data_IF_491471352039
#
_entry.id   IF_491471352039
#
_cell.length_a   1.000
_cell.length_b   1.000
_cell.length_c   1.000
_cell.angle_alpha   90.00
_cell.angle_beta   90.00
_cell.angle_gamma   90.00
#
_symmetry.space_group_name_H-M   'P 1'
#
loop_
_entity.id
_entity.type
_entity.pdbx_description
1 polymer ?
#
# COMPACT_ATOMS: atom_id res chain seq x y z
N UNK A 1 -1.41 19.10 -1.53
CA UNK A 1 0.30 18.95 -1.55
C UNK A 1 0.99 19.02 -0.10
N UNK A 2 0.56 18.92 0.77
CA UNK A 2 0.93 18.89 2.24
C UNK A 2 0.98 17.01 2.64
N UNK A 3 -0.15 16.26 2.12
CA UNK A 3 -0.13 15.16 2.60
C UNK A 3 0.81 13.84 1.72
N UNK A 4 1.54 14.40 0.91
CA UNK A 4 2.76 13.63 0.08
C UNK A 4 4.26 14.31 1.44
N UNK A 5 4.37 15.71 1.94
CA UNK A 5 5.38 15.77 2.37
C UNK A 5 5.55 15.23 3.90
N UNK A 6 4.27 15.41 4.45
CA UNK A 6 4.18 15.01 5.93
C UNK A 6 3.75 13.63 6.34
N UNK A 7 2.84 12.97 5.74
CA UNK A 7 2.42 11.17 5.80
C UNK A 7 2.79 10.64 5.18
N UNK A 8 3.12 10.00 4.02
CA UNK A 8 3.50 9.75 2.96
C UNK A 8 5.33 8.98 3.41
N UNK A 9 5.91 9.85 4.21
CA UNK A 9 7.49 9.91 4.45
C UNK A 9 7.82 8.97 6.03
N UNK A 10 6.90 8.26 6.26
CA UNK A 10 7.05 7.62 7.51
C UNK A 10 7.68 6.58 7.20
N UNK A 11 8.21 5.86 7.82
CA UNK A 11 8.88 4.69 7.98
C UNK A 11 8.09 3.52 8.31
N UNK A 12 8.23 2.28 7.02
CA UNK A 12 7.57 0.96 7.03
C UNK A 12 7.62 0.77 8.38
N UNK A 13 5.77 0.45 9.32
CA UNK A 13 5.52 -0.20 10.15
C UNK A 13 6.15 -1.58 10.43
N UNK A 14 7.52 -1.84 10.53
CA UNK A 14 8.08 -3.11 10.48
C UNK A 14 7.49 -3.80 11.77
N UNK A 15 7.43 -3.09 12.81
CA UNK A 15 6.91 -3.95 14.57
C UNK A 15 5.69 -4.52 14.04
N UNK A 16 4.94 -3.85 13.38
CA UNK A 16 3.57 -4.08 13.21
C UNK A 16 3.17 -5.53 12.40
N UNK A 17 4.44 -4.96 11.03
CA UNK A 17 4.49 -6.13 10.30
C UNK A 17 4.50 -7.66 10.92
N UNK A 18 5.72 -7.58 11.29
CA UNK A 18 6.70 -8.72 12.22
C UNK A 18 5.09 -9.40 13.39
N UNK A 19 4.65 -8.77 14.23
CA UNK A 19 3.25 -8.95 15.03
C UNK A 19 2.56 -9.46 13.87
N UNK A 20 2.18 -8.95 12.57
CA UNK A 20 1.21 -9.50 11.77
C UNK A 20 1.72 -11.46 10.99
N UNK A 21 3.13 -11.46 11.23
CA UNK A 21 3.50 -12.56 10.84
C UNK A 21 4.10 -13.31 12.35
N UNK A 22 3.81 -12.91 12.90
CA UNK A 22 3.52 -14.45 14.57
C UNK A 22 2.18 -14.69 14.60
N UNK A 23 1.29 -13.78 14.37
CA UNK A 23 0.03 -13.47 14.94
C UNK A 23 -0.62 -14.87 13.79
N UNK A 24 -0.35 -14.46 12.74
CA UNK A 24 -0.62 -15.36 11.35
C UNK A 24 0.12 -16.33 11.03
N UNK A 25 1.19 -16.65 11.58
CA UNK A 25 1.87 -17.31 11.27
C UNK A 25 1.82 -18.51 10.15
N UNK A 26 0.71 -19.44 10.89
CA UNK A 26 -0.13 -20.64 10.25
C UNK A 26 -0.84 -20.21 8.68
N UNK A 27 -1.41 -19.05 9.04
CA UNK A 27 -2.08 -18.76 7.47
C UNK A 27 -0.60 -18.06 6.41
N UNK A 28 0.14 -17.68 7.04
CA UNK A 28 0.87 -17.42 6.29
C UNK A 28 1.88 -18.37 5.83
N UNK A 29 2.44 -19.56 5.91
CA UNK A 29 3.28 -20.40 5.66
C UNK A 29 1.75 -21.65 5.03
N UNK A 30 1.00 -21.34 4.32
CA UNK A 30 0.46 -21.64 3.65
C UNK A 30 0.24 -21.11 2.36
N UNK A 31 0.62 -20.21 2.21
CA UNK A 31 0.82 -19.19 0.97
C UNK A 31 2.26 -19.41 -0.29
N UNK A 32 1.94 -19.13 -1.13
CA UNK A 32 3.39 -19.38 -2.27
C UNK A 32 4.94 -18.94 -1.80
N UNK A 33 6.13 -19.33 -1.73
CA UNK A 33 6.74 -18.99 -1.34
C UNK A 33 7.58 -17.66 -1.67
N UNK A 34 6.97 -17.08 -3.01
CA UNK A 34 6.89 -15.80 -3.32
C UNK A 34 6.24 -14.78 -2.49
N UNK A 35 4.94 -15.27 -1.66
CA UNK A 35 4.35 -14.22 -1.02
C UNK A 35 5.05 -13.60 -0.06
N UNK A 36 5.41 -12.65 0.58
CA UNK A 36 6.39 -12.34 1.66
C UNK A 36 5.29 -10.29 1.87
N UNK A 37 4.75 -10.41 3.10
CA UNK A 37 4.09 -8.88 2.93
C UNK A 37 4.76 -8.25 3.23
N UNK A 38 5.86 -8.15 3.89
CA UNK A 38 6.71 -6.65 3.77
C UNK A 38 7.40 -6.00 2.61
N UNK A 39 7.80 -7.36 1.91
CA UNK A 39 7.72 -6.64 0.00
C UNK A 39 6.73 -6.18 -0.49
N UNK A 40 5.53 -7.26 -0.17
CA UNK A 40 4.51 -6.62 -1.17
C UNK A 40 3.37 -5.54 -0.53
N UNK A 41 3.79 -4.81 0.49
CA UNK A 41 3.46 -3.98 1.72
C UNK A 41 3.96 -2.66 0.89
N UNK A 42 5.38 -3.04 0.92
CA UNK A 42 6.19 -2.11 0.11
C UNK A 42 6.21 -1.63 -0.77
N UNK A 43 5.97 -2.85 -1.95
CA UNK A 43 5.58 -2.12 -3.13
C UNK A 43 4.40 -1.75 -3.65
N UNK A 44 3.24 -1.85 -2.73
CA UNK A 44 2.23 -1.11 -2.66
C UNK A 44 2.54 -0.23 -2.50
N UNK A 45 2.99 0.64 -1.01
CA UNK A 45 3.24 1.76 -1.06
C UNK A 45 4.17 2.25 -2.28
N UNK A 46 4.98 2.04 -2.72
CA UNK A 46 6.40 2.03 -3.83
C UNK A 46 5.42 2.97 -4.56
N UNK A 47 4.40 1.95 -5.68
CA UNK A 47 3.95 1.83 -6.54
C UNK A 47 2.88 3.57 -6.41
N UNK A 48 2.10 3.46 -5.28
CA UNK A 48 1.49 4.70 -4.99
C UNK A 48 2.50 5.98 -4.84
N UNK A 49 3.42 6.37 -4.34
CA UNK A 49 4.36 7.39 -4.06
C UNK A 49 4.92 7.31 -5.20
N UNK A 50 5.51 6.59 -6.23
CA UNK A 50 6.00 6.87 -7.38
C UNK A 50 5.18 7.62 -8.34
N UNK A 51 3.60 7.35 -8.38
CA UNK A 51 2.34 8.00 -9.25
C UNK A 51 2.16 9.22 -8.71
N UNK A 52 2.32 9.59 -7.23
CA UNK A 52 2.30 10.71 -7.23
C UNK A 52 3.35 11.70 -7.21
N UNK A 53 4.78 11.29 -7.36
CA UNK A 53 5.85 12.06 -7.63
C UNK A 53 5.39 12.30 -9.10
N UNK A 54 5.02 11.40 -10.34
CA UNK A 54 4.74 11.68 -11.22
C UNK A 54 3.68 12.79 -11.42
N UNK A 55 2.75 12.83 -10.51
CA UNK A 55 1.50 14.10 -10.74
C UNK A 55 2.38 15.28 -10.09
N UNK A 56 2.71 15.55 -9.26
CA UNK A 56 3.38 16.52 -8.18
C UNK A 56 4.25 17.48 -9.33
N UNK A 57 5.25 16.55 -9.69
CA UNK A 57 6.24 17.20 -10.81
C UNK A 57 5.69 17.15 -12.55
N UNK A 58 4.38 17.64 -12.37
CA UNK A 58 3.91 17.65 -13.72
C UNK A 58 4.57 16.32 -14.77
N UNK A 59 4.66 15.42 -14.67
CA UNK A 59 5.12 14.12 -15.52
C UNK A 59 4.28 13.27 -15.88
N UNK A 60 2.98 13.26 -15.75
CA UNK A 60 1.80 12.11 -15.46
C UNK A 60 1.70 11.47 -17.39
N UNK A 61 2.18 11.98 -18.05
CA UNK A 61 2.09 11.58 -19.50
C UNK A 61 3.60 10.04 -19.26
N UNK A 62 4.38 10.46 -18.72
CA UNK A 62 5.04 9.57 -17.87
C UNK A 62 4.91 7.95 -17.43
N UNK A 63 3.43 8.05 -16.79
CA UNK A 63 3.42 6.95 -15.96
C UNK A 63 2.44 6.01 -16.49
N UNK A 64 3.35 4.82 -16.38
CA UNK A 64 3.26 3.68 -17.06
C UNK A 64 1.97 3.12 -16.83
N UNK A 65 0.79 2.36 -18.39
CA UNK A 65 -0.75 1.99 -17.78
C UNK A 65 -0.39 1.35 -17.12
N UNK A 66 0.63 0.20 -16.91
CA UNK A 66 0.66 -1.01 -15.92
C UNK A 66 0.16 -0.01 -14.50
N UNK A 67 0.93 0.98 -14.23
CA UNK A 67 1.13 1.46 -12.51
C UNK A 67 0.02 2.08 -12.76
N UNK A 68 -0.96 2.53 -13.80
CA UNK A 68 -2.40 3.38 -12.92
C UNK A 68 -3.25 2.22 -13.44
N UNK A 69 -3.00 1.24 -14.07
CA UNK A 69 -3.66 -0.66 -13.36
C UNK A 69 -3.61 -0.82 -11.96
N UNK A 70 -2.55 -0.51 -11.05
CA UNK A 70 -2.18 -1.15 -9.96
C UNK A 70 -2.95 -0.10 -9.02
N UNK A 71 -3.10 0.98 -9.30
CA UNK A 71 -3.61 2.14 -8.60
C UNK A 71 -5.17 1.93 -8.18
N UNK A 72 -5.60 1.44 -9.23
CA UNK A 72 -7.06 1.31 -9.41
C UNK A 72 -7.67 0.27 -8.45
N UNK A 73 -6.28 -0.83 -7.50
CA UNK A 73 -6.79 -1.99 -6.43
C UNK A 73 -6.38 -1.27 -5.18
N UNK A 74 -7.32 -1.84 -4.55
CA UNK A 74 -6.84 -1.21 -3.44
C UNK A 74 -5.84 -2.71 -2.37
N UNK A 75 -5.01 -2.25 -1.69
CA UNK A 75 -4.03 -3.20 -0.89
C UNK A 75 -4.33 -4.61 -1.20
N UNK A 76 -5.24 -5.48 -0.53
CA UNK A 76 -5.96 -6.55 -0.14
C UNK A 76 -6.73 -6.66 -1.19
N UNK A 77 -7.43 -5.91 -2.51
CA UNK A 77 -7.50 -6.07 -4.16
C UNK A 77 -6.17 -7.58 -4.73
N UNK A 78 -4.98 -6.21 -4.40
CA UNK A 78 -4.05 -6.40 -4.95
C UNK A 78 -3.10 -7.43 -4.34
N UNK A 79 -3.46 -8.17 -3.13
CA UNK A 79 -2.75 -8.74 -2.67
C UNK A 79 -3.53 -9.60 -2.15
N UNK A 80 -4.13 -10.57 -2.52
CA UNK A 80 -5.66 -11.46 -2.40
C UNK A 80 -4.98 -12.27 -0.89
N UNK A 81 -4.37 -12.79 -0.88
CA UNK A 81 -3.47 -13.78 -0.26
C UNK A 81 -3.32 -13.26 1.61
N UNK A 82 -3.76 -11.91 1.38
CA UNK A 82 -3.76 -11.31 2.57
C UNK A 82 -5.03 -11.20 3.78
N UNK A 83 -5.96 -11.17 2.81
CA UNK A 83 -7.59 -10.74 3.36
C UNK A 83 -7.96 -11.61 4.47
N UNK A 84 -7.00 -12.61 5.12
CA UNK A 84 -7.40 -12.63 6.69
C UNK A 84 -7.28 -12.08 7.15
N UNK A 85 -6.02 -11.11 7.09
CA UNK A 85 -6.08 -9.37 7.84
C UNK A 85 -6.55 -8.95 8.13
N UNK A 86 -7.38 -8.50 6.73
CA UNK A 86 -8.09 -6.81 6.52
C UNK A 86 -8.91 -6.74 7.55
N UNK A 87 -9.84 -7.79 8.06
CA UNK A 87 -10.88 -7.43 9.29
C UNK A 87 -10.02 -7.09 10.67
N UNK A 88 -8.83 -7.15 10.34
CA UNK A 88 -8.11 -7.08 11.74
C UNK A 88 -7.08 -6.43 11.81
N UNK A 89 -6.95 -5.86 10.65
CA UNK A 89 -5.88 -4.85 10.66
C UNK A 89 -6.34 -3.45 11.68
N UNK A 90 -7.16 -3.38 12.23
CA UNK A 90 -7.38 -2.43 13.50
C UNK A 90 -6.68 -2.96 14.77
N UNK A 91 -5.99 -4.49 14.51
CA UNK A 91 -5.04 -5.05 15.89
C UNK A 91 -3.55 -4.17 15.41
N UNK A 92 -3.41 -3.80 14.86
CA UNK A 92 -1.78 -3.39 14.14
C UNK A 92 -2.18 -1.68 13.93
N UNK A 93 -1.98 -0.92 15.18
CA UNK A 93 -2.36 0.09 15.10
C UNK A 93 -1.13 1.27 13.83
N UNK A 94 0.01 1.00 13.87
CA UNK A 94 1.11 1.58 12.88
C UNK A 94 1.31 1.02 11.59
N UNK A 95 0.71 -0.51 11.44
CA UNK A 95 0.33 -0.81 10.19
C UNK A 95 -1.26 -0.29 9.14
N UNK A 96 -2.05 -0.24 10.13
CA UNK A 96 -3.79 0.28 9.48
C UNK A 96 -3.04 1.84 9.35
N UNK A 97 -2.34 2.78 10.15
CA UNK A 97 -2.31 3.84 9.75
C UNK A 97 -1.84 4.25 8.20
N UNK A 98 -0.97 3.88 8.55
CA UNK A 98 0.42 3.74 7.38
C UNK A 98 -0.59 3.42 6.18
N UNK A 99 -1.25 2.56 6.12
CA UNK A 99 -2.22 1.48 4.91
C UNK A 99 -3.03 2.24 4.38
N UNK A 100 -3.96 3.32 5.06
CA UNK A 100 -4.89 4.55 5.39
C UNK A 100 -4.43 5.39 4.73
N UNK A 101 -3.08 6.22 5.42
CA UNK A 101 -2.87 7.30 4.36
C UNK A 101 -2.17 6.58 3.01
N UNK A 102 -1.56 5.53 2.57
CA UNK A 102 -1.34 5.42 1.37
C UNK A 102 -2.79 4.93 0.57
N UNK A 103 -3.55 4.59 1.01
CA UNK A 103 -5.36 4.19 0.24
C UNK A 103 -6.27 5.52 0.06
N UNK A 104 -5.87 6.58 0.59
CA UNK A 104 -6.52 7.79 0.89
C UNK A 104 -5.44 8.76 -0.40
N UNK A 105 -4.34 8.43 0.04
CA UNK A 105 -3.64 9.05 -0.95
C UNK A 105 -3.31 8.48 -2.50
N UNK A 106 -3.88 7.37 -2.60
CA UNK A 106 -3.82 6.66 -3.59
C UNK A 106 -5.43 7.43 -4.68
N UNK A 107 -6.74 7.15 -3.63
CA UNK A 107 -7.70 7.60 -3.81
C UNK A 107 -7.64 8.76 -4.37
N UNK A 108 -7.08 9.91 -3.75
CA UNK A 108 -7.15 11.28 -4.28
C UNK A 108 -6.27 10.82 -5.37
N UNK A 109 -5.39 10.61 -5.92
CA UNK A 109 -4.79 10.34 -7.22
C UNK A 109 -5.57 10.04 -8.48
N UNK A 110 -6.44 8.95 -7.94
CA UNK A 110 -7.52 8.65 -8.86
C UNK A 110 -8.57 9.52 -9.01
N UNK A 111 -9.12 10.24 -8.33
CA UNK A 111 -10.01 11.47 -8.54
C UNK A 111 -8.95 12.46 -9.47
N UNK A 112 -7.89 12.68 -9.11
CA UNK A 112 -7.44 13.84 -10.17
C UNK A 112 -7.34 13.67 -11.37
N UNK A 113 -7.33 12.27 -11.73
CA UNK A 113 -7.54 11.40 -13.42
C UNK A 113 -8.92 11.64 -13.99
N UNK A 114 -9.57 11.49 -12.86
CA UNK A 114 -11.04 11.39 -13.46
C UNK A 114 -11.71 12.93 -13.91
N UNK A 115 -11.15 13.93 -13.77
CA UNK A 115 -11.60 15.31 -14.20
C UNK A 115 -11.35 15.68 -15.29
#
# INVERSE_FOLDING_TARGET
>A
MLLYTTDLSRPIPYKDLELIKQDFALELSLLSEEACLNADFNDYCMAVAGTISCVINGSEENIPLRQMQLMKMHFFERFPSYNFIENKVSDYPAFQKELNSFEEARVLVLQYFIR
#
